data_IF_957075550107
#
_entry.id   IF_957075550107
#
_cell.length_a   1.000
_cell.length_b   1.000
_cell.length_c   1.000
_cell.angle_alpha   90.00
_cell.angle_beta   90.00
_cell.angle_gamma   90.00
#
_symmetry.space_group_name_H-M   'P 1'
#
loop_
_entity.id
_entity.type
_entity.pdbx_description
1 polymer ?
#
# COMPACT_ATOMS: atom_id res chain seq x y z
N UNK A 1 -1.44 15.52 7.55
CA UNK A 1 -1.03 15.14 8.95
C UNK A 1 -1.16 16.40 9.35
N UNK A 2 -1.33 16.93 10.27
CA UNK A 2 -1.42 18.26 11.06
C UNK A 2 -0.83 18.24 12.35
N UNK A 3 0.67 18.90 12.35
CA UNK A 3 1.44 19.18 13.79
C UNK A 3 1.16 20.18 14.31
N UNK A 4 1.24 20.28 15.24
CA UNK A 4 1.12 21.64 16.03
C UNK A 4 2.34 21.87 17.32
N UNK A 5 3.58 22.31 17.13
CA UNK A 5 4.56 23.02 17.47
C UNK A 5 5.21 24.40 17.83
N UNK A 6 5.38 24.79 18.70
CA UNK A 6 6.20 26.05 19.36
C UNK A 6 7.16 26.20 18.06
N UNK A 7 8.27 25.80 17.73
CA UNK A 7 8.88 25.96 16.47
C UNK A 7 8.25 25.32 15.61
N UNK A 8 8.24 26.35 14.29
CA UNK A 8 7.30 26.18 13.03
C UNK A 8 8.26 24.89 12.12
N UNK A 9 9.44 24.57 12.35
CA UNK A 9 10.51 23.49 11.74
C UNK A 9 10.49 22.33 12.35
N UNK A 10 9.99 22.33 13.56
CA UNK A 10 9.87 21.19 14.38
C UNK A 10 8.73 20.77 13.90
N UNK A 11 7.44 22.01 13.59
CA UNK A 11 6.00 20.91 13.54
C UNK A 11 6.07 20.43 11.99
N UNK A 12 7.03 21.25 10.92
CA UNK A 12 7.00 20.92 9.57
C UNK A 12 8.01 19.31 9.25
N UNK A 13 8.77 18.91 10.63
CA UNK A 13 9.50 18.44 10.44
C UNK A 13 8.74 16.61 10.96
N UNK A 14 7.91 17.04 12.21
CA UNK A 14 7.00 15.92 12.44
C UNK A 14 6.09 15.65 11.49
N UNK A 15 5.22 16.66 10.87
CA UNK A 15 4.30 16.15 10.27
C UNK A 15 5.08 15.41 8.69
N UNK A 16 6.29 15.75 8.41
CA UNK A 16 6.67 15.70 6.97
C UNK A 16 6.95 14.07 7.05
N UNK A 17 8.00 13.48 8.39
CA UNK A 17 8.25 12.31 8.94
C UNK A 17 6.46 11.15 9.41
N UNK A 18 5.92 12.04 9.68
CA UNK A 18 4.49 10.77 9.58
C UNK A 18 3.82 11.17 8.64
N UNK A 19 4.07 11.44 7.65
CA UNK A 19 3.43 11.69 6.13
C UNK A 19 3.90 10.57 5.24
N UNK A 20 5.60 10.60 5.38
CA UNK A 20 6.61 9.40 5.02
C UNK A 20 6.16 8.30 5.53
N UNK A 21 6.27 8.47 6.95
CA UNK A 21 5.67 6.67 7.39
C UNK A 21 4.26 6.37 7.40
N UNK A 22 3.47 7.06 7.19
CA UNK A 22 2.50 6.71 7.20
C UNK A 22 2.48 6.42 5.66
N UNK A 23 3.10 6.93 4.74
CA UNK A 23 2.39 6.53 3.31
C UNK A 23 3.29 4.84 3.13
N UNK A 24 4.60 4.79 3.38
CA UNK A 24 5.33 3.79 3.51
C UNK A 24 4.63 2.37 3.93
N UNK A 25 4.09 2.66 5.46
CA UNK A 25 2.94 1.57 6.35
C UNK A 25 1.50 1.49 5.46
N UNK A 26 1.49 2.65 4.51
CA UNK A 26 -0.08 2.14 3.93
C UNK A 26 0.33 1.84 2.89
N UNK A 27 1.01 1.91 2.37
CA UNK A 27 2.31 1.44 0.66
C UNK A 27 2.21 -0.07 1.24
N UNK A 28 2.95 -0.51 2.01
CA UNK A 28 3.32 -1.96 2.47
C UNK A 28 2.49 -2.98 2.34
N UNK A 29 1.49 -2.40 3.57
CA UNK A 29 0.24 -3.09 4.21
C UNK A 29 -1.11 -3.49 3.10
N UNK A 30 -0.69 -2.16 1.99
CA UNK A 30 -1.56 -3.02 0.79
C UNK A 30 -1.00 -3.47 -0.38
N UNK A 31 0.41 -3.68 -0.34
CA UNK A 31 1.10 -4.93 -1.23
C UNK A 31 1.21 -5.88 -0.28
N UNK A 32 1.40 -5.90 0.64
CA UNK A 32 1.90 -7.28 1.62
C UNK A 32 0.94 -8.49 1.24
N UNK A 33 -0.29 -8.18 1.10
CA UNK A 33 -1.61 -9.51 0.41
C UNK A 33 -0.63 -10.10 -0.64
N UNK A 34 -0.60 -9.10 -1.70
CA UNK A 34 -0.38 -9.44 -2.97
C UNK A 34 1.46 -9.88 -3.25
N UNK A 35 2.04 -9.36 -2.62
CA UNK A 35 3.14 -9.77 -2.24
C UNK A 35 3.28 -11.40 -2.04
N UNK A 36 2.64 -11.16 -0.98
CA UNK A 36 2.61 -13.21 -0.29
C UNK A 36 1.56 -13.63 -1.53
N UNK A 37 1.02 -13.22 -2.09
CA UNK A 37 0.35 -14.11 -3.11
C UNK A 37 0.91 -14.60 -4.42
N UNK A 38 1.75 -13.67 -4.55
CA UNK A 38 2.74 -13.83 -5.92
C UNK A 38 4.33 -14.90 -5.35
N UNK A 39 4.81 -14.56 -4.38
CA UNK A 39 5.54 -15.71 -3.40
C UNK A 39 4.74 -17.29 -3.35
N UNK A 40 3.77 -17.04 -2.81
CA UNK A 40 3.32 -18.55 -2.72
C UNK A 40 2.90 -19.37 -4.51
N UNK A 41 2.61 -18.52 -4.95
CA UNK A 41 2.41 -19.18 -7.11
C UNK A 41 3.94 -19.18 -7.21
N UNK A 42 5.17 -18.72 -7.10
CA UNK A 42 5.99 -18.65 -7.50
C UNK A 42 6.51 -20.73 -7.07
N UNK A 43 5.89 -20.66 -5.76
CA UNK A 43 6.44 -21.76 -5.27
C UNK A 43 5.47 -22.94 -6.10
N UNK A 44 4.13 -22.90 -5.81
CA UNK A 44 3.56 -23.71 -6.62
C UNK A 44 3.78 -23.70 -8.61
N UNK A 45 4.28 -22.58 -9.09
CA UNK A 45 4.16 -23.03 -10.27
C UNK A 45 5.87 -24.05 -10.34
N UNK A 46 6.74 -23.67 -9.32
CA UNK A 46 8.15 -24.49 -9.31
C UNK A 46 7.78 -25.72 -8.95
N UNK A 47 6.76 -26.23 -8.42
CA UNK A 47 7.08 -27.80 -7.77
C UNK A 47 5.92 -28.19 -9.14
N UNK A 48 5.04 -27.36 -9.48
CA UNK A 48 4.08 -28.14 -10.65
C UNK A 48 5.38 -28.21 -11.62
N UNK A 49 6.52 -27.22 -12.17
CA UNK A 49 7.29 -27.70 -13.35
C UNK A 49 8.22 -28.76 -13.09
N UNK A 50 7.87 -29.19 -11.62
CA UNK A 50 8.92 -30.37 -11.36
C UNK A 50 8.04 -31.37 -11.86
N UNK A 51 6.89 -31.64 -11.28
CA UNK A 51 6.25 -32.71 -11.82
C UNK A 51 5.72 -33.19 -13.06
N UNK A 52 5.86 -31.87 -13.89
CA UNK A 52 5.67 -32.04 -15.15
C UNK A 52 6.54 -32.28 -15.93
N UNK A 53 8.50 -31.96 -15.70
CA UNK A 53 9.20 -32.57 -15.90
C UNK A 53 9.22 -34.33 -15.55
N UNK A 54 8.74 -34.65 -14.80
CA UNK A 54 8.62 -36.12 -14.03
C UNK A 54 7.96 -36.72 -14.94
N UNK A 55 6.96 -36.35 -15.38
CA UNK A 55 5.65 -37.14 -16.05
C UNK A 55 6.30 -37.08 -17.41
N UNK A 56 7.12 -35.78 -18.13
CA UNK A 56 7.37 -35.90 -19.42
C UNK A 56 8.78 -36.92 -19.99
N UNK A 57 9.54 -37.11 -18.59
CA UNK A 57 10.69 -37.95 -18.82
C UNK A 57 10.11 -39.29 -18.65
N UNK A 58 8.89 -40.31 -17.85
CA UNK A 58 8.28 -40.98 -17.92
C UNK A 58 7.68 -41.58 -19.28
N UNK A 59 7.23 -40.39 -19.82
CA UNK A 59 6.42 -40.81 -21.08
C UNK A 59 7.58 -40.86 -22.03
N UNK A 60 8.80 -39.77 -21.76
CA UNK A 60 10.14 -39.91 -23.12
C UNK A 60 10.90 -41.79 -22.78
N UNK A 61 10.82 -42.01 -21.93
CA UNK A 61 11.37 -43.43 -21.36
C UNK A 61 10.46 -44.21 -21.50
N UNK A 62 9.18 -44.17 -21.43
CA UNK A 62 8.17 -45.48 -21.79
C UNK A 62 8.04 -45.63 -23.42
N UNK A 63 8.01 -44.68 -24.46
CA UNK A 63 8.54 -44.39 -25.63
C UNK A 63 9.51 -44.89 -26.34
N UNK A 64 10.81 -44.86 -25.24
CA UNK A 64 11.91 -45.13 -26.21
C UNK A 64 12.37 -46.82 -25.69
N UNK A 65 11.67 -47.08 -24.29
CA UNK A 65 11.59 -48.48 -24.47
C UNK A 65 11.16 -49.55 -25.07
N UNK A 66 9.62 -48.97 -25.13
CA UNK A 66 8.37 -49.36 -26.36
C UNK A 66 8.80 -49.59 -27.75
N UNK A 67 9.57 -48.45 -28.73
CA UNK A 67 9.19 -48.43 -30.12
C UNK A 67 8.81 -49.51 -30.93
N UNK A 68 9.24 -50.61 -30.54
CA UNK A 68 8.72 -52.03 -31.31
C UNK A 68 7.56 -52.45 -31.17
N UNK A 69 6.81 -52.33 -29.90
CA UNK A 69 5.77 -52.83 -29.16
C UNK A 69 4.62 -53.18 -29.72
N UNK A 70 4.03 -53.88 -30.67
CA UNK A 70 2.72 -53.77 -31.12
C UNK A 70 1.71 -54.53 -30.08
N UNK A 71 1.57 -54.25 -29.01
CA UNK A 71 0.51 -55.20 -28.03
C UNK A 71 -0.44 -53.82 -27.34
N UNK A 72 -1.43 -54.19 -27.32
CA UNK A 72 -2.42 -53.10 -27.02
C UNK A 72 -2.38 -53.27 -25.38
N UNK A 73 -1.97 -53.68 -24.62
CA UNK A 73 -1.41 -53.29 -23.28
C UNK A 73 -0.69 -52.28 -23.31
N UNK A 74 0.20 -52.09 -24.28
CA UNK A 74 1.66 -51.37 -23.85
C UNK A 74 0.74 -49.90 -24.69
N UNK A 75 0.24 -49.60 -25.32
CA UNK A 75 -0.84 -48.59 -25.73
C UNK A 75 -1.63 -48.07 -24.60
N UNK A 76 -2.32 -48.56 -23.86
CA UNK A 76 -2.94 -48.28 -23.13
C UNK A 76 -2.22 -47.81 -22.03
N UNK A 77 -1.31 -48.30 -21.84
CA UNK A 77 -0.29 -47.65 -20.56
C UNK A 77 0.42 -46.36 -21.14
N UNK A 78 0.90 -46.33 -22.60
CA UNK A 78 1.23 -44.82 -23.30
C UNK A 78 -0.35 -43.85 -22.73
N UNK A 79 -0.98 -44.09 -23.25
CA UNK A 79 -2.02 -43.44 -23.30
C UNK A 79 -2.27 -43.25 -21.75
N UNK A 80 -1.58 -43.75 -20.93
CA UNK A 80 -2.11 -42.93 -19.49
C UNK A 80 -1.11 -42.52 -19.47
N UNK A 81 0.01 -42.66 -19.55
CA UNK A 81 1.35 -41.52 -19.23
C UNK A 81 1.10 -40.84 -19.67
N UNK A 82 0.54 -40.20 -20.98
CA UNK A 82 0.57 -39.30 -22.07
C UNK A 82 -0.79 -38.72 -21.63
N UNK A 83 -1.71 -38.97 -20.67
CA UNK A 83 -2.63 -38.18 -20.31
C UNK A 83 -2.63 -37.82 -19.08
N UNK A 84 -1.44 -38.11 -18.40
CA UNK A 84 -0.91 -37.65 -17.08
C UNK A 84 -0.01 -36.33 -17.08
N UNK A 85 1.09 -36.64 -18.53
CA UNK A 85 1.63 -35.32 -18.63
C UNK A 85 1.09 -34.36 -19.24
N UNK A 86 -0.45 -34.70 -20.39
CA UNK A 86 -1.10 -33.27 -20.78
C UNK A 86 -2.18 -32.96 -19.08
N UNK A 87 -2.11 -33.21 -18.68
CA UNK A 87 -2.89 -32.71 -17.36
C UNK A 87 -1.40 -31.91 -16.14
N UNK A 88 -0.47 -33.09 -16.27
CA UNK A 88 0.61 -31.96 -15.22
C UNK A 88 0.73 -30.93 -16.50
N UNK A 89 1.21 -30.50 -17.80
CA UNK A 89 1.35 -29.48 -18.75
C UNK A 89 0.21 -28.62 -18.11
N UNK A 90 -1.08 -28.91 -18.29
CA UNK A 90 -2.20 -27.92 -18.20
C UNK A 90 -2.04 -27.13 -16.94
N UNK A 91 -1.91 -27.95 -16.18
CA UNK A 91 -1.95 -27.39 -14.16
C UNK A 91 -0.95 -26.49 -14.54
N UNK A 92 0.28 -27.09 -15.34
CA UNK A 92 1.71 -26.06 -14.96
C UNK A 92 1.81 -24.90 -15.83
N UNK A 93 0.71 -24.99 -17.07
CA UNK A 93 0.38 -23.88 -17.98
C UNK A 93 -0.20 -22.47 -17.21
N UNK A 94 -1.39 -23.15 -16.50
CA UNK A 94 -2.56 -22.72 -15.80
C UNK A 94 -1.92 -22.16 -14.48
N UNK A 95 -1.46 -22.31 -13.68
CA UNK A 95 -0.42 -21.36 -12.33
C UNK A 95 0.61 -20.42 -12.83
N UNK A 96 0.93 -20.63 -14.01
CA UNK A 96 2.21 -19.53 -14.42
C UNK A 96 1.46 -18.90 -15.14
N UNK A 97 0.37 -19.17 -15.37
CA UNK A 97 -0.61 -17.57 -16.22
C UNK A 97 -1.14 -17.13 -14.75
N UNK A 98 -1.48 -17.67 -13.84
CA UNK A 98 -2.19 -17.00 -12.55
C UNK A 98 -0.83 -16.57 -12.08
N UNK A 99 0.13 -16.42 -12.13
CA UNK A 99 1.83 -16.05 -11.32
C UNK A 99 1.90 -14.83 -12.44
N UNK A 100 1.99 -14.81 -13.29
CA UNK A 100 2.02 -14.12 -14.01
C UNK A 100 0.56 -12.67 -13.94
N UNK A 101 -0.20 -13.10 -14.11
CA UNK A 101 -1.30 -11.88 -13.51
C UNK A 101 -1.68 -11.24 -12.16
N UNK A 102 -0.92 -12.52 -11.44
CA UNK A 102 -0.73 -12.02 -9.78
C UNK A 102 1.04 -10.69 -10.10
N UNK A 103 1.70 -11.32 -10.81
CA UNK A 103 2.84 -10.51 -10.74
C UNK A 103 2.31 -8.83 -11.60
N UNK A 104 1.35 -8.92 -12.53
CA UNK A 104 1.04 -8.05 -13.06
C UNK A 104 0.04 -7.07 -12.12
N UNK A 105 -0.73 -7.73 -11.12
CA UNK A 105 -2.45 -6.83 -10.42
C UNK A 105 -0.74 -6.15 -9.21
N UNK A 106 0.27 -7.07 -8.59
CA UNK A 106 1.03 -6.40 -7.72
C UNK A 106 2.15 -4.65 -8.35
N UNK A 107 2.32 -4.98 -9.78
CA UNK A 107 2.67 -3.53 -10.44
C UNK A 107 1.89 -2.35 -10.04
N UNK A 108 0.35 -3.08 -10.67
CA UNK A 108 -0.49 -2.24 -10.84
C UNK A 108 -0.74 -1.35 -9.22
N UNK A 109 -0.96 -2.36 -8.08
CA UNK A 109 -1.39 -1.91 -7.09
C UNK A 109 0.12 -1.30 -6.18
N UNK A 110 1.36 -1.31 -7.10
CA UNK A 110 2.49 -0.42 -6.62
C UNK A 110 1.61 1.06 -7.12
N UNK A 111 1.40 2.45 -6.39
CA UNK A 111 1.41 3.07 -6.95
C UNK A 111 2.98 3.74 -7.16
N UNK A 112 3.24 4.11 -8.48
CA UNK A 112 4.45 5.24 -9.08
C UNK A 112 3.59 6.26 -7.86
N UNK A 113 3.76 6.70 -6.78
CA UNK A 113 3.88 8.00 -6.39
C UNK A 113 4.34 8.92 -7.01
N UNK A 114 3.79 9.70 -8.38
CA UNK A 114 4.84 11.28 -8.57
C UNK A 114 4.46 11.90 -7.51
N UNK A 115 5.56 12.43 -6.49
CA UNK A 115 5.40 13.20 -5.96
C UNK A 115 3.80 14.31 -5.74
N UNK A 116 3.17 14.32 -5.40
CA UNK A 116 1.87 14.97 -5.91
C UNK A 116 2.35 15.87 -4.69
N UNK A 117 2.56 17.10 -4.64
CA UNK A 117 2.95 18.02 -3.44
C UNK A 117 4.16 17.93 -2.27
N UNK A 118 5.39 18.48 -2.43
CA UNK A 118 5.98 17.79 -0.90
C UNK A 118 5.34 19.14 -0.05
N UNK A 119 5.40 18.33 1.27
CA UNK A 119 5.17 19.03 2.39
C UNK A 119 5.08 20.79 2.72
N UNK A 120 4.25 21.59 2.37
CA UNK A 120 5.05 22.53 2.49
C UNK A 120 4.18 23.22 3.57
N UNK A 121 5.41 23.89 3.84
CA UNK A 121 6.03 24.65 5.55
C UNK A 121 4.63 25.73 5.93
N UNK A 122 3.99 25.40 6.50
CA UNK A 122 3.06 26.92 7.18
C UNK A 122 4.26 27.88 7.10
N UNK A 123 3.64 28.78 6.35
CA UNK A 123 4.06 30.51 6.23
C UNK A 123 3.29 31.37 7.30
N UNK A 124 2.10 30.69 7.46
CA UNK A 124 1.08 31.08 8.87
C UNK A 124 0.93 30.35 9.97
N UNK A 125 1.36 31.07 11.13
CA UNK A 125 0.90 30.89 12.73
C UNK A 125 0.16 30.55 12.65
N UNK A 126 -0.63 29.18 13.41
CA UNK A 126 -1.81 28.90 14.00
C UNK A 126 -2.37 30.04 14.85
N UNK A 127 -1.08 30.40 15.78
CA UNK A 127 -1.84 31.21 16.71
C UNK A 127 -0.62 32.14 17.85
N UNK A 128 -1.44 33.08 18.44
CA UNK A 128 -2.68 33.17 18.55
C UNK A 128 -2.86 34.64 17.74
N UNK A 129 -3.92 34.79 17.29
CA UNK A 129 -4.36 35.90 16.72
C UNK A 129 -4.59 37.30 17.49
N UNK A 130 -3.14 38.25 17.42
CA UNK A 130 -2.95 38.85 18.77
C UNK A 130 -3.76 40.23 17.98
N UNK A 131 -4.85 40.26 17.21
CA UNK A 131 -5.29 40.90 16.44
C UNK A 131 -6.92 40.95 17.66
N UNK A 132 -7.29 39.61 17.66
CA UNK A 132 -8.32 39.43 18.65
C UNK A 132 -8.28 39.62 20.25
N UNK A 133 -6.91 39.22 20.78
CA UNK A 133 -6.47 39.96 21.65
C UNK A 133 -6.75 41.19 22.11
N UNK A 134 -6.22 42.03 21.34
CA UNK A 134 -5.93 43.49 21.34
C UNK A 134 -7.24 44.29 21.07
N UNK A 135 -8.43 43.39 20.38
CA UNK A 135 -9.62 44.10 19.95
C UNK A 135 -10.42 43.81 21.79
N UNK A 136 -10.24 42.70 22.18
CA UNK A 136 -10.89 42.42 23.40
C UNK A 136 -10.51 42.93 24.67
N UNK A 137 -9.34 43.29 24.60
CA UNK A 137 -9.08 44.54 26.02
C UNK A 137 -9.39 45.71 25.41
N UNK A 138 -9.27 46.44 24.35
CA UNK A 138 -9.48 47.90 23.97
C UNK A 138 -11.22 48.17 24.18
N UNK A 139 -11.95 46.67 24.31
CA UNK A 139 -12.91 46.74 24.32
C UNK A 139 -13.62 47.23 25.63
N UNK A 140 -12.91 46.12 26.59
CA UNK A 140 -12.96 46.83 27.72
C UNK A 140 -12.23 47.51 28.57
N UNK A 141 -10.95 47.89 27.97
CA UNK A 141 -10.85 49.34 28.38
C UNK A 141 -11.37 50.67 27.95
N UNK A 142 -12.65 50.83 26.82
CA UNK A 142 -13.83 51.21 26.57
C UNK A 142 -14.51 51.62 28.06
N UNK A 143 -15.37 50.38 27.99
CA UNK A 143 -16.65 50.25 29.28
C UNK A 143 -16.24 50.33 30.22
N UNK A 144 -14.69 50.50 30.82
CA UNK A 144 -14.13 51.10 31.90
C UNK A 144 -13.60 52.01 32.39
N UNK A 145 -13.36 52.64 31.09
CA UNK A 145 -13.24 53.81 31.14
C UNK A 145 -14.87 55.04 31.13
N UNK A 146 -15.83 54.65 30.57
CA UNK A 146 -16.93 55.16 30.63
C UNK A 146 -17.99 55.20 31.86
N UNK A 147 -17.31 53.42 32.73
CA UNK A 147 -18.03 53.58 33.84
C UNK A 147 -17.58 54.34 35.06
N UNK A 148 -15.96 54.83 34.79
CA UNK A 148 -15.46 55.80 35.86
C UNK A 148 -15.82 57.22 35.64
N UNK A 149 -16.00 57.49 34.32
CA UNK A 149 -16.25 58.58 33.33
C UNK A 149 -17.52 59.27 34.01
N UNK A 150 -18.58 58.26 33.86
CA UNK A 150 -19.89 58.40 34.88
C UNK A 150 -20.10 58.92 36.48
N UNK A 151 -19.23 57.69 36.81
CA UNK A 151 -18.94 57.61 38.30
C UNK A 151 -18.79 58.92 38.70
N UNK A 152 -17.43 59.62 38.03
CA UNK A 152 -16.89 60.50 38.25
C UNK A 152 -17.77 62.12 38.07
N UNK A 153 -18.56 61.94 37.09
CA UNK A 153 -19.67 62.50 36.93
C UNK A 153 -20.97 62.89 37.83
N UNK A 154 -21.79 61.92 38.41
CA UNK A 154 -22.27 61.64 39.48
C UNK A 154 -21.42 62.21 40.88
N UNK A 155 -20.39 61.74 40.80
CA UNK A 155 -19.75 62.58 42.80
C UNK A 155 -19.31 64.10 42.20
N UNK A 156 -19.87 64.10 41.38
CA UNK A 156 -19.16 65.99 41.22
C UNK A 156 -20.89 67.07 40.97
N UNK A 157 -22.45 66.08 41.03
CA UNK A 157 -23.00 66.87 41.01
C UNK A 157 -24.12 66.59 42.31
N UNK A 158 -23.50 65.42 43.43
CA UNK A 158 -23.82 65.31 44.91
C UNK A 158 -22.83 66.08 45.09
#
# INVERSE_FOLDING_TARGET
>A
VVAVEPDPVVAATVARLSLEYLTDYITNYRTEKARQQVTFLAGQVSESNSKYQASEYALSNYRDKNRNLFLNTAKIEEQRLQADYLLNQSVYNELSKQFAQAKIKVQEETPVFKVLEPATVPLRKSGPKRTIIVLGFAVLGGILGLVYALFRRWRRVV
#
